data_IF_840740420862
#
_entry.id   IF_840740420862
#
_cell.length_a   1.000
_cell.length_b   1.000
_cell.length_c   1.000
_cell.angle_alpha   90.00
_cell.angle_beta   90.00
_cell.angle_gamma   90.00
#
_symmetry.space_group_name_H-M   'P 1'
#
loop_
_entity.id
_entity.type
_entity.pdbx_description
1 polymer ?
#
# COMPACT_ATOMS: atom_id res chain seq x y z
N UNK A 1 8.41 13.68 -9.28
CA UNK A 1 9.35 13.69 -7.37
C UNK A 1 8.55 12.09 -6.71
N UNK A 2 9.82 11.19 -7.16
CA UNK A 2 9.42 9.88 -6.39
C UNK A 2 9.91 10.16 -4.57
N UNK A 3 9.19 9.54 -3.99
CA UNK A 3 9.71 9.27 -2.85
C UNK A 3 10.29 7.97 -2.44
N UNK A 4 11.59 8.01 -1.50
CA UNK A 4 12.32 7.45 -1.00
C UNK A 4 11.43 6.60 -0.56
N UNK A 5 12.19 5.07 -0.45
CA UNK A 5 11.35 3.75 0.21
C UNK A 5 10.71 4.33 1.78
N UNK A 6 11.59 4.97 2.54
CA UNK A 6 11.32 5.07 3.88
C UNK A 6 9.98 5.86 3.86
N UNK A 7 10.21 6.75 3.34
CA UNK A 7 9.04 8.05 3.08
C UNK A 7 8.11 7.39 2.65
N UNK A 8 7.63 6.21 1.77
CA UNK A 8 6.46 5.82 1.34
C UNK A 8 6.12 5.03 2.14
N UNK A 9 7.05 4.17 3.06
CA UNK A 9 6.70 3.07 4.11
C UNK A 9 5.57 3.80 5.02
N UNK A 10 6.78 4.83 5.51
CA UNK A 10 6.03 5.86 6.72
C UNK A 10 4.56 5.83 6.06
N UNK A 11 4.22 6.80 4.95
CA UNK A 11 3.00 6.95 4.93
C UNK A 11 2.03 5.66 4.60
N UNK A 12 2.56 4.42 4.72
CA UNK A 12 1.66 3.77 4.90
C UNK A 12 1.22 3.15 6.31
N UNK A 13 2.41 2.99 6.87
CA UNK A 13 1.91 3.19 8.41
C UNK A 13 1.47 4.36 8.82
N UNK A 14 1.68 5.64 8.30
CA UNK A 14 0.46 6.72 9.09
C UNK A 14 -1.05 6.88 8.39
N UNK A 15 -0.67 5.95 7.27
CA UNK A 15 -2.56 6.08 6.67
C UNK A 15 -2.74 4.97 7.55
N UNK A 16 -2.46 3.88 8.01
CA UNK A 16 -3.15 2.85 8.70
C UNK A 16 -3.55 3.38 10.47
N UNK A 17 -2.11 4.51 10.88
CA UNK A 17 -2.57 5.16 12.09
C UNK A 17 -3.95 6.08 11.95
N UNK A 18 -3.85 6.68 11.19
CA UNK A 18 -4.95 7.88 10.73
C UNK A 18 -6.74 7.61 11.14
N UNK A 19 -6.64 6.32 10.53
CA UNK A 19 -8.05 5.71 10.34
C UNK A 19 -8.24 5.03 11.02
N UNK A 20 -7.32 4.70 12.64
CA UNK A 20 -7.34 3.48 13.82
C UNK A 20 -7.73 1.95 13.19
N UNK A 21 -6.64 2.22 12.28
CA UNK A 21 -6.80 0.83 12.01
C UNK A 21 -5.36 -0.06 12.60
N UNK A 22 -5.50 -1.28 12.83
CA UNK A 22 -4.10 -2.01 12.74
C UNK A 22 -3.75 -2.64 11.92
N UNK A 23 -2.12 -2.03 12.00
CA UNK A 23 -1.10 -1.85 10.73
C UNK A 23 -1.26 -3.16 10.24
N UNK A 24 -0.85 -4.39 10.24
CA UNK A 24 -0.61 -5.77 9.81
C UNK A 24 -2.21 -6.41 9.24
N UNK A 25 -3.17 -5.67 9.81
CA UNK A 25 -4.14 -5.75 8.71
C UNK A 25 -4.33 -4.80 7.95
N UNK A 26 -4.62 -3.87 8.12
CA UNK A 26 -4.10 -2.41 6.93
C UNK A 26 -2.90 -3.05 5.68
N UNK A 27 -2.30 -3.78 6.34
CA UNK A 27 -1.12 -4.33 5.00
C UNK A 27 -1.67 -5.06 4.31
N UNK A 28 -2.01 -6.00 5.04
CA UNK A 28 -3.31 -7.65 4.44
C UNK A 28 -4.53 -6.98 3.26
N UNK A 29 -5.04 -6.06 3.86
CA UNK A 29 -6.38 -5.47 3.04
C UNK A 29 -5.87 -4.95 1.86
N UNK A 30 -4.55 -4.48 2.29
CA UNK A 30 -4.04 -3.61 1.03
C UNK A 30 -3.48 -4.71 0.10
N UNK A 31 -2.80 -5.63 0.07
CA UNK A 31 -1.97 -6.45 -0.73
C UNK A 31 -3.01 -7.27 -1.21
N UNK A 32 -4.62 -7.40 -0.59
CA UNK A 32 -5.60 -8.26 -1.15
C UNK A 32 -6.28 -7.14 -2.18
N UNK A 33 -6.80 -6.28 -2.25
CA UNK A 33 -7.25 -5.02 -3.11
C UNK A 33 -6.01 -5.27 -4.27
N UNK A 34 -4.49 -4.99 -4.04
CA UNK A 34 -3.77 -5.05 -5.56
C UNK A 34 -3.49 -6.16 -5.95
N UNK A 35 -3.43 -7.59 -4.95
CA UNK A 35 -2.89 -8.32 -5.95
C UNK A 35 -3.77 -9.75 -5.36
N UNK A 36 -4.84 -9.71 -4.65
CA UNK A 36 -5.89 -10.77 -4.27
C UNK A 36 -4.83 -11.64 -3.14
N UNK A 37 -4.12 -11.27 -2.97
CA UNK A 37 -3.59 -12.35 -1.93
C UNK A 37 -2.94 -11.26 -0.24
N UNK A 38 -2.90 -12.19 0.88
CA UNK A 38 -3.02 -11.49 2.30
C UNK A 38 -1.18 -11.12 2.62
N UNK A 39 0.26 -11.50 1.79
CA UNK A 39 0.97 -11.25 1.33
C UNK A 39 1.87 -10.92 0.50
N UNK A 40 2.96 -10.29 0.35
CA UNK A 40 3.73 -10.26 -0.85
C UNK A 40 5.54 -9.84 -0.62
N UNK A 41 6.11 -8.80 -1.88
CA UNK A 41 7.09 -8.64 -1.34
C UNK A 41 6.64 -7.44 -0.59
N UNK A 42 7.88 -6.36 -0.54
CA UNK A 42 7.40 -5.52 0.68
C UNK A 42 6.67 -4.39 -0.08
N UNK A 43 5.54 -3.75 0.28
CA UNK A 43 4.60 -2.94 0.10
C UNK A 43 4.83 -1.49 -0.72
N UNK A 44 5.57 -0.89 -0.34
CA UNK A 44 6.30 0.28 -0.46
C UNK A 44 6.69 -0.01 -1.73
N UNK A 45 7.97 -1.14 -2.33
CA UNK A 45 8.13 -1.36 -3.65
C UNK A 45 7.63 -1.95 -4.30
N UNK A 46 6.64 -2.59 -4.32
CA UNK A 46 5.75 -3.52 -5.00
C UNK A 46 4.60 -1.81 -5.33
N UNK A 47 4.27 -1.62 -4.43
CA UNK A 47 3.68 0.48 -5.07
C UNK A 47 4.25 1.06 -5.93
N UNK A 48 5.65 1.33 -5.74
CA UNK A 48 6.56 1.98 -6.47
C UNK A 48 6.98 0.97 -7.59
N UNK A 49 7.05 -0.54 -8.18
CA UNK A 49 6.93 -1.06 -8.74
C UNK A 49 5.84 -0.93 -10.08
N UNK A 50 4.32 -1.13 -9.58
CA UNK A 50 3.18 -0.77 -10.06
C UNK A 50 3.19 -0.12 -10.66
N UNK A 51 3.56 1.66 -10.27
CA UNK A 51 3.45 2.62 -10.05
C UNK A 51 1.62 3.35 -10.08
N UNK A 52 1.78 4.86 -9.91
CA UNK A 52 0.85 5.08 -9.34
C UNK A 52 -0.46 5.28 -9.67
N UNK A 53 -0.22 5.51 -11.00
CA UNK A 53 -1.62 4.76 -11.55
C UNK A 53 -2.34 3.90 -12.04
N UNK A 54 -1.43 2.75 -12.05
CA UNK A 54 -2.29 1.35 -11.95
C UNK A 54 -2.47 1.00 -10.76
N UNK A 55 -1.84 1.56 -9.75
CA UNK A 55 -2.58 1.74 -8.24
C UNK A 55 -4.09 2.07 -8.23
N UNK A 56 -3.87 3.36 -8.34
CA UNK A 56 -4.84 4.32 -8.31
C UNK A 56 -6.23 3.50 -9.63
N UNK A 57 -5.47 3.22 -10.20
CA UNK A 57 -6.91 2.40 -11.05
C UNK A 57 -7.69 1.05 -10.77
N UNK A 58 -6.87 0.25 -10.29
CA UNK A 58 -7.29 -0.73 -8.91
C UNK A 58 -7.82 -0.71 -7.40
N UNK A 59 -7.73 0.77 -7.02
CA UNK A 59 -8.18 1.17 -5.54
C UNK A 59 -9.46 1.81 -5.88
N UNK A 60 -9.51 2.57 -7.27
CA UNK A 60 -10.60 3.07 -7.39
C UNK A 60 -12.24 2.25 -7.37
N UNK A 61 -11.76 1.03 -7.57
CA UNK A 61 -12.79 -0.19 -7.77
C UNK A 61 -13.34 -0.57 -6.54
N UNK A 62 -12.95 0.16 -5.45
CA UNK A 62 -14.08 -0.36 -4.17
C UNK A 62 -14.11 1.42 -3.43
#
# INVERSE_FOLDING_TARGET
NTLDEQTYTTRLYDAAKDNGLETGDFFKLVYRVLIGRSHGPKLASFLETIGREKALEILSRY
#
